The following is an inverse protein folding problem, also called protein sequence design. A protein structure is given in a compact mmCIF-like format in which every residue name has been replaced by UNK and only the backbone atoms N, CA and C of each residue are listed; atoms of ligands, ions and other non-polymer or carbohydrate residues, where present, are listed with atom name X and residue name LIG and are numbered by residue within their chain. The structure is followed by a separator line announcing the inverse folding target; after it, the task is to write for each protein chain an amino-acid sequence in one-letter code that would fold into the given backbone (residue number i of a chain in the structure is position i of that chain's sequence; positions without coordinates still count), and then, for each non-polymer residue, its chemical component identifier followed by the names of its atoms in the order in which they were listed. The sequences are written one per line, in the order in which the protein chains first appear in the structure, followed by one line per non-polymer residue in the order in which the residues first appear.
data_IF_113682722274
#
_entry.id   IF_113682722274
#
_cell.length_a   1.000
_cell.length_b   1.000
_cell.length_c   1.000
_cell.angle_alpha   90.00
_cell.angle_beta   90.00
_cell.angle_gamma   90.00
#
_symmetry.space_group_name_H-M   'P 1'
#
loop_
_entity.id
_entity.type
_entity.pdbx_description
1 polymer ?
#
# COMPACT_ATOMS: atom_id res chain seq x y z
N UNK A 1 -0.83 24.14 1.59
CA UNK A 1 -0.13 22.79 1.76
C UNK A 1 1.05 23.17 0.81
N UNK A 2 2.39 22.48 0.45
CA UNK A 2 3.58 22.43 -0.10
C UNK A 2 2.92 21.19 -1.27
N UNK A 3 3.82 21.15 -2.70
CA UNK A 3 2.98 19.79 -3.09
C UNK A 3 4.43 18.34 -2.38
N UNK A 4 5.15 18.94 -1.57
CA UNK A 4 6.29 18.08 -0.84
C UNK A 4 5.53 17.48 0.13
N UNK A 5 5.16 18.39 1.01
CA UNK A 5 4.53 17.98 2.09
C UNK A 5 3.42 17.11 1.65
N UNK A 6 2.28 17.45 0.00
CA UNK A 6 1.35 16.76 0.28
C UNK A 6 1.76 14.94 -0.08
N UNK A 7 2.77 15.21 -0.66
CA UNK A 7 3.65 13.53 -0.95
C UNK A 7 4.01 12.75 0.22
N UNK A 8 4.82 14.00 1.80
CA UNK A 8 4.82 13.16 2.70
C UNK A 8 3.88 12.34 3.24
N UNK A 9 3.09 13.47 3.47
CA UNK A 9 1.60 12.36 3.96
C UNK A 9 1.13 11.38 3.33
N UNK A 10 1.06 11.49 1.82
CA UNK A 10 0.62 10.55 0.97
C UNK A 10 1.33 9.31 1.17
N UNK A 11 2.44 9.26 1.35
CA UNK A 11 3.12 8.01 1.17
C UNK A 11 3.51 7.37 3.21
N UNK A 12 2.99 8.48 4.21
CA UNK A 12 2.87 7.67 5.36
C UNK A 12 1.77 7.29 5.49
N UNK A 13 0.73 8.27 4.92
CA UNK A 13 -0.44 7.42 5.14
C UNK A 13 -1.00 6.08 4.34
N UNK A 14 -0.46 6.19 3.44
CA UNK A 14 -0.87 4.66 2.59
C UNK A 14 0.41 3.67 3.28
N UNK A 15 1.26 3.99 3.53
CA UNK A 15 2.09 3.09 4.30
C UNK A 15 1.70 2.32 5.39
N UNK A 16 0.83 3.01 6.03
CA UNK A 16 0.21 2.71 7.10
C UNK A 16 -0.87 2.28 7.10
N UNK A 17 -1.79 2.10 6.30
CA UNK A 17 -3.33 1.98 5.74
C UNK A 17 -3.31 0.24 6.11
N UNK A 18 -4.00 0.01 7.26
CA UNK A 18 -3.91 -1.17 7.55
C UNK A 18 -4.54 -2.10 6.40
N UNK A 19 -5.89 -1.00 6.70
CA UNK A 19 -7.12 -1.68 5.93
C UNK A 19 -6.74 -1.76 4.19
N UNK A 20 -6.35 -1.28 3.48
CA UNK A 20 -5.96 -1.43 2.39
C UNK A 20 -4.62 -2.62 2.43
N UNK A 21 -3.98 -2.99 2.75
CA UNK A 21 -2.56 -4.02 2.86
C UNK A 21 -3.66 -5.08 3.33
N UNK A 22 -4.18 -5.14 4.70
CA UNK A 22 -4.72 -6.23 5.36
C UNK A 22 -5.73 -6.99 4.05
N UNK A 23 -6.62 -5.72 3.08
CA UNK A 23 -7.64 -6.55 2.22
C UNK A 23 -6.82 -7.01 1.09
N UNK A 24 -5.81 -6.55 0.69
CA UNK A 24 -4.48 -6.77 -0.52
C UNK A 24 -4.35 -8.25 -0.15
N UNK A 25 -3.45 -8.46 1.36
CA UNK A 25 -2.82 -9.74 1.39
C UNK A 25 -3.72 -10.93 1.36
N UNK A 26 -5.71 -10.85 1.98
CA UNK A 26 -6.55 -11.51 2.17
C UNK A 26 -7.43 -11.97 0.86
N UNK A 27 -6.74 -11.19 -0.70
CA UNK A 27 -7.20 -11.59 -1.88
C UNK A 27 -6.12 -12.32 -2.61
N UNK A 28 -5.15 -12.29 -1.95
CA UNK A 28 -3.79 -13.07 -2.81
C UNK A 28 -4.16 -14.43 -3.15
N UNK A 29 -3.42 -14.80 -3.78
CA UNK A 29 -3.83 -16.39 -4.06
C UNK A 29 -2.48 -17.83 -4.21
N UNK A 30 -2.55 -18.62 -3.40
CA UNK A 30 -3.81 -18.76 -2.80
C UNK A 30 -4.46 -18.00 -1.76
N UNK A 31 -5.97 -17.95 -1.78
CA UNK A 31 -6.69 -17.43 -0.69
C UNK A 31 -6.29 -17.81 0.77
N UNK A 32 -6.13 -17.08 1.61
CA UNK A 32 -6.21 -16.73 2.90
C UNK A 32 -4.95 -17.54 3.83
N UNK A 33 -3.66 -16.23 3.91
CA UNK A 33 -2.37 -15.92 4.23
C UNK A 33 -2.28 -15.46 5.65
N UNK A 34 -2.02 -15.85 7.03
CA UNK A 34 -1.72 -15.59 8.16
C UNK A 34 -0.34 -14.50 7.55
N UNK A 35 -0.47 -13.29 7.66
CA UNK A 35 0.52 -12.05 8.09
C UNK A 35 0.69 -11.68 9.23
N UNK A 36 2.28 -12.08 9.52
CA UNK A 36 2.17 -11.76 11.30
C UNK A 36 2.89 -9.74 11.17
N UNK A 37 3.13 -9.67 10.23
CA UNK A 37 3.77 -8.61 10.23
C UNK A 37 4.11 -8.02 8.57
N UNK A 38 3.85 -6.99 8.18
CA UNK A 38 4.11 -6.27 6.93
C UNK A 38 4.42 -4.95 6.97
N UNK A 39 5.64 -4.22 5.71
CA UNK A 39 6.26 -3.27 5.68
C UNK A 39 5.93 -2.63 4.26
N UNK A 40 5.64 -1.73 3.88
CA UNK A 40 5.51 -0.86 3.22
C UNK A 40 6.18 0.33 2.75
N UNK A 41 7.12 0.69 1.49
CA UNK A 41 8.25 1.25 1.40
C UNK A 41 7.54 2.43 0.35
N UNK A 42 7.58 3.52 0.34
CA UNK A 42 7.16 4.54 -0.42
C UNK A 42 8.27 5.54 -0.64
N UNK A 43 8.89 6.62 -1.58
CA UNK A 43 9.61 7.10 -1.70
C UNK A 43 8.34 8.35 -1.80
N UNK A 44 8.99 9.74 -1.69
CA UNK A 44 7.66 10.77 -1.66
C UNK A 44 8.29 11.17 -3.06
N UNK A 45 8.97 11.43 -3.76
CA UNK A 45 9.43 11.85 -4.49
C UNK A 45 9.44 10.85 -6.11
N UNK A 46 8.66 9.65 -5.86
CA UNK A 46 7.92 8.70 -6.65
C UNK A 46 6.49 8.43 -6.93
N UNK A 47 6.13 9.88 -6.45
CA UNK A 47 4.43 9.95 -5.52
C UNK A 47 4.08 11.57 -6.79
N UNK A 48 3.56 11.14 -7.93
CA UNK A 48 2.80 11.79 -8.74
C UNK A 48 1.18 12.86 -8.02
N UNK A 49 1.11 14.00 -8.01
CA UNK A 49 0.44 14.38 -7.21
C UNK A 49 -0.42 15.63 -7.96
N UNK A 50 -1.55 15.64 -8.62
CA UNK A 50 -2.70 16.16 -9.46
C UNK A 50 -3.29 17.29 -8.08
N UNK A 51 -3.39 18.36 -7.88
CA UNK A 51 -3.87 19.24 -7.08
C UNK A 51 -5.29 19.81 -7.50
N UNK A 52 -5.57 20.17 -8.99
CA UNK A 52 -6.58 20.52 -8.99
C UNK A 52 -7.75 19.44 -8.97
N UNK A 53 -7.46 17.95 -9.45
CA UNK A 53 -8.29 16.99 -9.67
C UNK A 53 -8.29 16.18 -8.61
N UNK A 54 -7.08 16.79 -7.31
CA UNK A 54 -7.13 15.63 -5.92
C UNK A 54 -6.69 14.34 -6.33
N UNK A 55 -5.86 13.91 -6.75
CA UNK A 55 -5.55 12.57 -7.23
C UNK A 55 -4.00 12.45 -7.49
N UNK A 56 -3.66 11.17 -6.90
CA UNK A 56 -2.56 10.68 -6.94
C UNK A 56 -2.30 9.76 -7.17
N UNK A 57 -1.19 9.36 -8.15
CA UNK A 57 -0.42 7.95 -8.46
C UNK A 57 1.09 7.65 -7.59
N UNK A 58 1.34 6.70 -7.00
CA UNK A 58 2.62 6.03 -6.40
C UNK A 58 2.93 5.07 -8.18
N UNK A 59 4.13 5.59 -8.37
CA UNK A 59 4.86 5.12 -9.87
C UNK A 59 6.07 3.84 -9.22
N UNK A 60 5.98 3.90 -8.05
CA UNK A 60 7.22 2.92 -7.40
C UNK A 60 6.99 2.81 -5.60
N UNK A 61 6.55 1.89 -5.44
CA UNK A 61 6.30 1.40 -4.07
C UNK A 61 6.94 0.26 -3.91
N UNK A 62 7.24 -0.33 -2.45
CA UNK A 62 7.31 -1.81 -2.35
C UNK A 62 6.86 -2.84 -0.66
N UNK A 63 6.25 -3.53 -1.02
CA UNK A 63 5.67 -4.20 -0.45
C UNK A 63 6.70 -5.49 0.18
N UNK A 64 6.55 -5.40 1.49
CA UNK A 64 7.57 -7.30 2.24
C UNK A 64 6.32 -7.47 3.21
N UNK A 65 6.62 -8.81 3.28
CA UNK A 65 5.53 -9.62 4.23
C UNK A 65 6.44 -10.81 4.00
N UNK A 66 6.47 -11.76 5.75
CA UNK A 66 6.18 -12.79 5.39
C UNK A 66 4.64 -13.68 6.30
N UNK A 67 4.41 -14.21 5.05
CA UNK A 67 3.40 -14.78 5.28
C UNK A 67 3.29 -16.56 5.29
N UNK A 68 2.23 -16.89 6.01
CA UNK A 68 1.88 -18.17 6.47
C UNK A 68 0.96 -18.84 5.06
N UNK A 69 0.81 -20.19 4.50
CA UNK A 69 0.08 -20.80 3.93
C UNK A 69 -0.90 -21.23 5.08
N UNK A 70 -2.49 -21.34 5.37
CA UNK A 70 -2.99 -22.33 5.80
C UNK A 70 -3.75 -23.50 5.05
N UNK A 71 -3.97 -24.45 5.84
CA UNK A 71 -2.85 -25.30 6.75
C UNK A 71 -2.82 -26.66 5.82
N UNK A 72 -1.37 -27.15 5.54
CA UNK A 72 -0.87 -28.01 5.22
C UNK A 72 0.44 -28.36 5.63
N UNK A 73 0.65 -28.77 6.17
CA UNK A 73 1.91 -29.50 7.52
C UNK A 73 3.63 -28.44 7.37
N UNK A 74 3.58 -28.35 6.63
CA UNK A 74 4.98 -26.80 6.79
C UNK A 74 4.72 -25.55 7.24
N UNK A 75 5.42 -25.08 8.21
CA UNK A 75 4.81 -23.98 8.78
C UNK A 75 6.36 -23.49 8.20
N UNK A 76 6.11 -23.46 6.78
CA UNK A 76 7.35 -22.60 6.36
C UNK A 76 6.99 -21.06 5.64
N UNK A 77 7.38 -20.17 6.66
CA UNK A 77 7.43 -18.60 6.25
C UNK A 77 7.55 -18.63 5.24
N UNK A 78 6.86 -17.85 3.94
CA UNK A 78 7.19 -17.29 2.62
C UNK A 78 7.39 -16.14 2.89
N UNK A 79 8.50 -15.59 2.16
CA UNK A 79 8.43 -14.19 1.74
C UNK A 79 7.98 -13.82 0.70
N UNK A 80 7.37 -12.67 1.05
CA UNK A 80 6.18 -12.21 -0.12
C UNK A 80 6.79 -10.31 -0.51
N UNK A 81 7.61 -10.40 -1.26
CA UNK A 81 8.23 -9.39 -1.57
C UNK A 81 8.39 -8.89 -2.83
N UNK A 82 7.10 -7.47 -3.08
CA UNK A 82 6.42 -7.29 -4.39
C UNK A 82 6.73 -5.65 -4.80
N UNK A 83 7.10 -5.22 -5.68
CA UNK A 83 6.75 -3.76 -6.21
C UNK A 83 5.13 -3.80 -6.33
N UNK A 84 4.92 -2.15 -6.26
CA UNK A 84 3.48 -2.03 -6.21
C UNK A 84 2.95 -0.58 -6.96
N UNK A 85 2.15 -0.35 -7.66
CA UNK A 85 1.92 0.79 -8.24
C UNK A 85 0.02 1.29 -7.36
N UNK A 86 0.36 2.66 -7.28
CA UNK A 86 -1.14 2.68 -6.64
C UNK A 86 -1.40 4.04 -7.23
N UNK A 87 -3.09 4.03 -7.27
CA UNK A 87 -3.36 5.63 -7.53
C UNK A 87 -4.80 5.46 -6.60
N UNK A 88 -5.23 6.55 -6.78
CA UNK A 88 -6.28 7.27 -5.33
C UNK A 88 -6.81 8.90 -5.47
N UNK A 89 -7.48 9.08 -4.67
CA UNK A 89 -7.43 10.92 -4.40
C UNK A 89 -7.25 10.78 -2.92
N UNK A 90 -7.60 12.17 -2.79
CA UNK A 90 -6.83 12.64 -1.57
C UNK A 90 -8.16 13.92 -1.50
N UNK A 91 -8.33 13.86 0.17
CA UNK A 91 -8.83 15.48 0.36
C UNK A 91 -8.09 16.34 1.46
N UNK A 92 -8.25 17.57 1.79
CA UNK A 92 -7.60 18.35 2.63
C UNK A 92 -8.57 18.72 3.54
N UNK A 93 -8.18 18.42 5.01
CA UNK A 93 -9.60 18.90 6.23
C UNK A 93 -8.89 20.49 6.22
N UNK A 94 -9.69 20.80 7.03
CA UNK A 94 -9.55 22.40 7.83
C UNK A 94 -7.74 22.34 8.37
N UNK A 95 -7.01 21.42 8.45
CA UNK A 95 -6.52 21.53 9.48
C UNK A 95 -5.25 21.05 8.64
N UNK A 96 -5.41 21.19 7.07
CA UNK A 96 -4.22 20.85 5.92
C UNK A 96 -3.99 18.87 6.58
N UNK A 97 -4.44 18.44 7.22
CA UNK A 97 -4.15 16.93 6.99
C UNK A 97 -5.17 16.57 6.18
N UNK A 98 -4.50 15.44 5.90
CA UNK A 98 -4.84 14.60 4.26
C UNK A 98 -5.26 13.67 4.36
N UNK A 99 -6.66 13.15 3.64
CA UNK A 99 -6.72 12.29 3.90
C UNK A 99 -7.27 11.27 2.80
N UNK A 100 -6.70 9.79 2.25
CA UNK A 100 -6.75 9.38 1.23
C UNK A 100 -8.45 8.37 0.96
N UNK A 101 -8.71 8.38 -0.36
CA UNK A 101 -9.58 7.49 -0.61
C UNK A 101 -9.59 7.17 -1.87
N UNK A 102 -10.48 5.92 -2.11
CA UNK A 102 -10.12 5.40 -3.26
C UNK A 102 -9.11 5.29 -3.65
N UNK A 103 -8.32 3.97 -2.84
CA UNK A 103 -6.61 4.16 -3.46
C UNK A 103 -6.95 2.01 -4.11
N UNK A 104 -6.36 2.20 -5.22
CA UNK A 104 -6.24 1.44 -6.06
C UNK A 104 -4.66 1.28 -5.74
N UNK A 105 -4.62 -0.58 -5.63
CA UNK A 105 -3.34 -0.93 -5.28
C UNK A 105 -2.73 -2.07 -6.76
N UNK A 106 -1.97 -2.17 -7.52
CA UNK A 106 -1.57 -2.72 -8.58
C UNK A 106 -0.51 -3.52 -7.75
N UNK A 107 -0.02 -4.90 -7.42
CA UNK A 107 0.90 -5.54 -7.10
C UNK A 107 0.20 -6.64 -7.56
N UNK A 108 1.23 -7.61 -7.97
CA UNK A 108 1.58 -9.14 -7.96
C UNK A 108 0.80 -9.87 -6.96
N UNK A 109 0.07 -10.14 -7.08
CA UNK A 109 -1.07 -11.02 -6.23
C UNK A 109 -0.76 -12.80 -5.85
N UNK A 110 0.07 -13.05 -7.12
CA UNK A 110 0.81 -14.41 -6.98
C UNK A 110 1.81 -14.89 -6.15
N UNK A 111 1.70 -15.80 -5.24
CA UNK A 111 2.47 -15.97 -4.04
C UNK A 111 3.88 -16.75 -4.98
N UNK A 112 3.16 -17.51 -5.94
CA UNK A 112 3.49 -18.54 -6.53
C UNK A 112 4.31 -18.84 -7.90
#
# INVERSE_FOLDING_TARGET
MKIHEIRDQIAKKLSNDYNTWHNLLNHTQPESYTCGHWKVEINPTDIWVDVPTRTFSVNDGFFSSNVIPEPGNNIQEVSYNKAFTAKGKFELDQENDLKLEKIDIDIEIDIF
#
